data_IF_171760358962
#
_entry.id   IF_171760358962
#
_cell.length_a   1.000
_cell.length_b   1.000
_cell.length_c   1.000
_cell.angle_alpha   90.00
_cell.angle_beta   90.00
_cell.angle_gamma   90.00
#
_symmetry.space_group_name_H-M   'P 1'
#
loop_
_entity.id
_entity.type
_entity.pdbx_description
1 polymer ?
#
# COMPACT_ATOMS: atom_id res chain seq x y z
N UNK A 1 0.51 39.79 29.30
CA UNK A 1 -0.58 40.04 29.32
C UNK A 1 -1.18 41.11 27.87
N UNK A 2 -0.83 40.49 26.75
CA UNK A 2 -0.69 41.39 25.23
C UNK A 2 -1.87 40.34 24.47
N UNK A 3 -3.06 39.91 24.53
CA UNK A 3 -3.99 40.65 23.61
C UNK A 3 -3.90 39.89 22.21
N UNK A 4 -4.33 38.58 22.61
CA UNK A 4 -6.00 38.53 22.44
C UNK A 4 -6.88 38.75 21.07
N UNK A 5 -6.13 40.13 20.13
CA UNK A 5 -6.50 40.77 19.44
C UNK A 5 -6.51 39.81 18.16
N UNK A 6 -6.06 39.23 17.92
CA UNK A 6 -5.41 38.35 16.64
C UNK A 6 -6.04 37.12 15.79
N UNK A 7 -7.19 36.78 17.24
CA UNK A 7 -7.25 35.25 17.21
C UNK A 7 -8.79 35.96 16.52
N UNK A 8 -9.31 37.09 16.83
CA UNK A 8 -10.98 37.08 16.34
C UNK A 8 -10.83 37.83 14.78
N UNK A 9 -9.78 38.62 14.29
CA UNK A 9 -9.50 39.01 12.81
C UNK A 9 -9.42 37.48 12.19
N UNK A 10 -8.89 36.43 12.47
CA UNK A 10 -8.84 35.00 11.63
C UNK A 10 -10.09 34.38 12.00
N UNK A 11 -11.18 34.41 12.74
CA UNK A 11 -12.23 33.57 12.69
C UNK A 11 -13.57 34.30 11.49
N UNK A 12 -13.20 34.95 11.18
CA UNK A 12 -14.35 36.33 10.46
C UNK A 12 -14.32 36.43 9.07
N UNK A 13 -12.43 35.69 8.50
CA UNK A 13 -12.43 35.53 7.17
C UNK A 13 -12.53 33.99 6.83
N UNK A 14 -13.00 32.96 7.53
CA UNK A 14 -13.00 31.58 6.73
C UNK A 14 -14.80 31.06 6.75
N UNK A 15 -15.72 32.42 6.72
CA UNK A 15 -17.14 32.46 6.75
C UNK A 15 -17.72 32.22 5.35
N UNK A 16 -17.07 32.54 4.59
CA UNK A 16 -17.53 32.85 3.25
C UNK A 16 -17.37 32.35 1.72
N UNK A 17 -16.92 31.36 1.87
CA UNK A 17 -17.11 30.07 0.81
C UNK A 17 -18.11 29.36 0.92
N UNK A 18 -19.42 29.41 0.72
CA UNK A 18 -20.32 28.83 0.37
C UNK A 18 -21.50 29.63 -0.63
N UNK A 19 -21.18 29.53 -1.91
CA UNK A 19 -22.35 29.06 -2.59
C UNK A 19 -21.69 29.16 -4.24
N UNK A 20 -21.85 28.13 -5.26
CA UNK A 20 -22.19 28.11 -6.42
C UNK A 20 -22.54 26.62 -6.52
N UNK A 21 -23.62 26.16 -6.90
CA UNK A 21 -24.49 25.27 -7.18
C UNK A 21 -24.54 25.12 -8.76
N UNK A 22 -25.16 24.39 -9.71
CA UNK A 22 -25.61 22.77 -9.49
C UNK A 22 -25.65 21.97 -10.54
N UNK A 23 -26.23 20.88 -10.04
CA UNK A 23 -26.19 19.38 -11.05
C UNK A 23 -25.43 19.30 -12.17
N UNK A 24 -25.45 17.77 -11.42
CA UNK A 24 -25.15 16.77 -13.02
C UNK A 24 -25.97 15.76 -12.96
N UNK A 25 -27.08 15.71 -13.12
CA UNK A 25 -28.19 14.64 -12.88
C UNK A 25 -28.15 13.88 -14.63
N UNK A 26 -27.50 13.03 -14.48
CA UNK A 26 -28.04 11.75 -15.66
C UNK A 26 -27.61 10.57 -15.43
N UNK A 27 -28.73 9.53 -15.19
CA UNK A 27 -29.57 9.30 -15.13
C UNK A 27 -29.23 8.42 -16.82
N UNK A 28 -28.68 6.87 -17.06
CA UNK A 28 -29.39 6.01 -17.57
C UNK A 28 -29.17 6.45 -19.69
N UNK A 29 -28.57 5.67 -19.98
CA UNK A 29 -28.51 4.78 -21.30
C UNK A 29 -27.53 3.50 -21.41
N UNK A 30 -28.51 2.34 -20.72
CA UNK A 30 -28.56 1.18 -21.98
C UNK A 30 -27.78 0.90 -22.77
N UNK A 31 -27.15 -0.58 -22.67
CA UNK A 31 -26.42 -0.94 -22.91
C UNK A 31 -27.02 -1.54 -24.38
N UNK A 32 -25.81 -2.10 -25.27
CA UNK A 32 -25.77 -3.43 -25.24
C UNK A 32 -24.63 -4.20 -26.38
N UNK A 33 -24.32 -5.43 -25.71
CA UNK A 33 -24.11 -6.57 -25.75
C UNK A 33 -22.80 -6.71 -26.31
N UNK A 34 -21.70 -7.15 -26.32
CA UNK A 34 -21.15 -8.57 -26.60
C UNK A 34 -20.83 -9.59 -25.32
N UNK A 35 -22.21 -10.14 -25.08
CA UNK A 35 -22.12 -11.88 -25.17
C UNK A 35 -20.73 -12.27 -25.75
N UNK A 36 -19.60 -12.75 -25.63
CA UNK A 36 -19.12 -13.80 -26.20
C UNK A 36 -18.98 -14.99 -24.72
N UNK A 37 -19.68 -15.30 -24.37
CA UNK A 37 -19.83 -16.79 -23.84
C UNK A 37 -18.49 -17.77 -24.46
N UNK A 38 -17.52 -18.21 -23.71
CA UNK A 38 -17.21 -18.92 -23.97
C UNK A 38 -16.71 -20.14 -22.77
N UNK A 39 -17.88 -20.98 -22.81
CA UNK A 39 -17.86 -21.98 -21.79
C UNK A 39 -16.25 -22.17 -20.79
N UNK A 40 -16.43 -22.71 -19.69
CA UNK A 40 -15.77 -23.33 -17.95
C UNK A 40 -14.29 -23.74 -18.20
N UNK A 41 -13.58 -24.07 -17.91
CA UNK A 41 -13.86 -24.98 -16.89
C UNK A 41 -13.59 -24.81 -15.52
N UNK A 42 -14.54 -25.85 -14.57
CA UNK A 42 -14.51 -25.68 -13.47
C UNK A 42 -13.10 -25.17 -12.58
N UNK A 43 -13.16 -24.80 -11.37
CA UNK A 43 -11.71 -24.78 -10.50
C UNK A 43 -11.82 -26.81 -9.86
N UNK A 44 -11.13 -27.11 -10.88
CA UNK A 44 -10.33 -28.67 -10.10
C UNK A 44 -10.50 -28.61 -9.07
N UNK A 45 -10.59 -29.32 -7.83
CA UNK A 45 -9.98 -29.32 -6.40
C UNK A 45 -8.55 -29.92 -6.87
N UNK A 46 -8.01 -29.24 -6.33
CA UNK A 46 -6.33 -28.99 -6.46
C UNK A 46 -6.24 -30.11 -5.39
N UNK A 47 -4.77 -31.03 -5.03
CA UNK A 47 -4.81 -32.26 -4.28
C UNK A 47 -4.68 -31.05 -3.25
N UNK A 48 -5.15 -31.57 -1.75
CA UNK A 48 -4.74 -31.11 -0.37
C UNK A 48 -3.35 -30.62 -0.13
N UNK A 49 -3.07 -29.01 -0.31
CA UNK A 49 -2.18 -28.71 0.26
C UNK A 49 -1.71 -29.23 1.62
N UNK A 50 -0.33 -29.28 1.91
CA UNK A 50 -0.19 -30.38 2.66
C UNK A 50 -0.41 -28.56 4.16
N UNK A 51 -0.12 -28.87 5.28
CA UNK A 51 -0.02 -27.53 6.36
C UNK A 51 1.01 -26.95 5.90
N UNK A 52 0.58 -25.52 5.51
CA UNK A 52 1.68 -24.89 5.95
C UNK A 52 2.84 -23.96 5.15
N UNK A 53 2.60 -23.79 3.55
CA UNK A 53 3.34 -23.59 2.80
C UNK A 53 3.72 -21.68 3.85
N UNK A 54 4.89 -21.66 4.34
CA UNK A 54 5.33 -20.11 4.65
C UNK A 54 4.81 -19.64 3.63
N UNK A 55 3.85 -18.56 4.41
CA UNK A 55 3.76 -17.44 2.45
C UNK A 55 5.34 -16.59 2.58
N UNK A 56 5.70 -16.44 1.71
CA UNK A 56 6.84 -15.57 1.03
C UNK A 56 6.66 -14.78 1.56
N UNK A 57 7.72 -13.65 2.27
CA UNK A 57 7.26 -12.09 2.23
C UNK A 57 7.31 -11.40 1.35
N UNK A 58 8.14 -12.33 -0.01
CA UNK A 58 7.52 -11.48 -1.50
C UNK A 58 6.59 -11.27 -1.79
N UNK A 59 5.32 -12.00 -1.72
CA UNK A 59 4.30 -12.23 -2.20
C UNK A 59 3.47 -10.48 -1.39
N UNK A 60 3.31 -9.96 -0.11
CA UNK A 60 3.41 -8.82 0.50
C UNK A 60 3.95 -7.49 -0.44
N UNK A 61 5.21 -7.97 -0.65
CA UNK A 61 5.93 -6.85 -1.38
C UNK A 61 5.40 -6.65 -2.70
N UNK A 62 5.13 -7.80 -3.29
CA UNK A 62 4.62 -7.60 -4.43
C UNK A 62 2.81 -6.72 -4.63
N UNK A 63 2.55 -6.49 -3.92
CA UNK A 63 1.41 -5.84 -2.96
C UNK A 63 1.76 -4.09 -3.47
N UNK A 64 2.54 -4.09 -3.46
CA UNK A 64 3.18 -2.42 -3.05
C UNK A 64 3.98 -2.74 -4.86
N UNK A 65 3.97 -3.19 -5.91
CA UNK A 65 4.43 -2.35 -6.89
C UNK A 65 4.15 -1.37 -7.31
N UNK A 66 2.33 -0.84 -7.21
CA UNK A 66 2.15 0.49 -7.52
C UNK A 66 3.36 1.31 -6.72
N UNK A 67 3.49 1.50 -5.69
CA UNK A 67 4.38 2.49 -5.26
C UNK A 67 5.74 2.53 -5.64
N UNK A 68 6.02 1.77 -6.88
CA UNK A 68 7.68 2.09 -7.94
C UNK A 68 7.63 3.44 -8.21
N UNK A 69 6.93 3.82 -8.82
CA UNK A 69 7.13 5.35 -9.57
C UNK A 69 7.14 6.06 -8.21
N UNK A 70 6.68 6.17 -6.89
CA UNK A 70 7.20 7.38 -5.88
C UNK A 70 8.11 6.69 -4.97
N UNK A 71 8.98 5.59 -5.44
CA UNK A 71 10.12 5.33 -4.86
C UNK A 71 11.42 5.96 -6.12
N UNK A 72 11.37 5.92 -7.37
CA UNK A 72 11.94 6.08 -8.33
C UNK A 72 12.09 7.58 -8.81
N UNK A 73 11.12 8.69 -9.41
CA UNK A 73 10.44 9.97 -9.86
C UNK A 73 10.16 10.95 -8.89
N UNK A 74 10.70 11.59 -8.76
CA UNK A 74 11.06 12.59 -7.72
C UNK A 74 9.79 14.04 -8.37
N UNK A 75 9.07 13.92 -9.48
CA UNK A 75 7.97 14.52 -9.53
C UNK A 75 6.76 14.34 -8.97
N UNK A 76 6.99 12.92 -8.72
CA UNK A 76 5.79 11.85 -8.10
C UNK A 76 5.33 12.23 -5.99
N UNK A 77 5.06 13.78 -6.28
CA UNK A 77 5.36 14.32 -4.50
C UNK A 77 3.91 13.37 -3.73
N UNK A 78 3.52 12.64 -4.54
CA UNK A 78 2.22 11.50 -3.58
C UNK A 78 2.13 10.39 -3.67
N UNK A 79 2.20 9.14 -2.96
CA UNK A 79 1.75 7.96 -3.33
C UNK A 79 0.53 7.59 -4.06
N UNK A 80 0.14 6.64 -4.66
CA UNK A 80 -1.30 6.48 -5.25
C UNK A 80 -1.64 6.00 -3.97
N UNK A 81 -2.93 5.67 -4.05
CA UNK A 81 -4.03 4.87 -3.02
C UNK A 81 -3.97 3.75 -3.06
N UNK A 82 -3.76 3.13 -4.31
CA UNK A 82 -3.43 1.33 -4.21
C UNK A 82 -2.21 1.97 -3.96
N UNK A 83 -0.71 1.99 -3.95
CA UNK A 83 0.65 1.86 -2.91
C UNK A 83 0.06 1.98 -1.76
N UNK A 84 -0.65 3.10 -1.07
CA UNK A 84 -0.82 3.42 0.29
C UNK A 84 -1.42 1.81 1.02
N UNK A 85 -2.63 1.44 0.13
CA UNK A 85 -3.33 0.15 0.56
C UNK A 85 -2.72 -0.88 0.28
N UNK A 86 -1.88 -1.28 -0.18
CA UNK A 86 -0.65 -2.25 -0.53
C UNK A 86 -0.08 -2.31 0.45
N UNK A 87 0.75 -1.02 1.25
CA UNK A 87 1.65 -1.00 2.88
C UNK A 87 0.67 -1.84 3.49
N UNK A 88 -0.76 -0.65 3.86
CA UNK A 88 -1.72 -1.10 4.64
C UNK A 88 -2.02 -2.87 5.30
N UNK A 89 -2.32 -3.25 3.91
CA UNK A 89 -2.55 -4.94 3.42
C UNK A 89 -1.03 -5.32 4.12
N UNK A 90 -0.11 -5.02 3.99
CA UNK A 90 1.09 -5.56 4.27
C UNK A 90 1.53 -5.45 5.79
N UNK A 91 0.81 -4.47 6.00
CA UNK A 91 1.11 -4.37 7.84
C UNK A 91 0.14 -5.15 8.58
N UNK A 92 -0.93 -5.24 8.14
CA UNK A 92 -2.13 -6.16 8.74
C UNK A 92 -2.00 -7.27 8.46
N UNK A 93 -1.54 -8.03 7.77
CA UNK A 93 -1.22 -9.20 7.34
C UNK A 93 -0.24 -9.96 7.62
N UNK A 94 1.35 -9.18 7.75
CA UNK A 94 2.30 -10.11 7.45
C UNK A 94 3.56 -8.69 8.14
N UNK A 95 3.23 -7.94 9.17
CA UNK A 95 4.13 -6.91 9.27
C UNK A 95 5.26 -7.45 9.44
N UNK A 96 5.79 -8.89 10.43
CA UNK A 96 6.95 -9.05 9.99
C UNK A 96 7.74 -9.11 9.07
N UNK A 97 7.06 -9.41 7.75
CA UNK A 97 8.25 -9.10 6.50
C UNK A 97 8.25 -8.11 6.23
N UNK A 98 8.28 -7.36 6.80
CA UNK A 98 8.79 -6.11 7.03
C UNK A 98 10.27 -5.41 7.31
N UNK A 99 10.56 -7.06 8.53
CA UNK A 99 11.97 -6.64 8.92
C UNK A 99 13.31 -7.06 7.34
N UNK A 100 12.32 -7.64 6.94
CA UNK A 100 13.34 -8.00 5.31
C UNK A 100 13.24 -6.30 4.76
N UNK A 101 12.44 -5.48 4.57
CA UNK A 101 12.69 -3.95 3.95
C UNK A 101 13.47 -3.23 5.12
N UNK A 102 13.54 -3.71 6.58
CA UNK A 102 14.54 -3.20 7.57
C UNK A 102 15.90 -3.47 7.26
N UNK A 103 15.95 -4.65 6.97
CA UNK A 103 17.62 -5.13 6.62
C UNK A 103 18.19 -5.24 5.57
N UNK A 104 17.70 -4.06 4.53
CA UNK A 104 18.02 -4.22 3.53
C UNK A 104 17.67 -5.64 2.42
N UNK A 105 16.68 -6.65 2.90
CA UNK A 105 17.61 -7.69 2.16
C UNK A 105 16.47 -7.61 0.56
N UNK A 106 15.62 -6.64 0.94
CA UNK A 106 14.66 -5.81 -0.28
C UNK A 106 15.41 -5.28 -1.28
N UNK A 107 16.36 -4.84 -1.50
CA UNK A 107 16.92 -4.00 -2.18
C UNK A 107 17.78 -4.09 -3.23
N UNK A 108 17.87 -5.42 -3.43
CA UNK A 108 18.63 -6.20 -4.33
C UNK A 108 17.25 -6.48 -5.57
N UNK A 109 16.15 -6.66 -5.27
CA UNK A 109 14.83 -6.49 -5.79
C UNK A 109 14.29 -5.14 -6.16
N UNK A 110 14.80 -3.71 -5.89
CA UNK A 110 14.61 -2.77 -5.69
C UNK A 110 15.42 -1.72 -7.47
N UNK A 111 14.69 -1.12 -8.32
CA UNK A 111 15.43 -0.85 -9.14
C UNK A 111 16.68 -0.32 -8.92
N UNK A 112 17.99 0.25 -9.79
CA UNK A 112 18.36 1.54 -9.11
C UNK A 112 18.56 2.37 -8.87
N UNK A 113 17.36 3.23 -9.56
CA UNK A 113 17.24 4.44 -9.46
C UNK A 113 15.49 5.06 -8.06
N UNK A 114 16.41 3.72 -7.14
CA UNK A 114 15.34 3.89 -5.88
C UNK A 114 15.45 4.90 -5.03
N UNK A 115 15.19 5.71 -4.68
CA UNK A 115 15.33 6.56 -3.42
C UNK A 115 14.74 5.97 -2.46
N UNK A 116 15.71 5.29 -1.41
CA UNK A 116 15.43 5.00 -0.17
C UNK A 116 14.90 5.82 1.23
N UNK A 117 15.05 7.10 0.91
CA UNK A 117 14.34 8.07 1.79
C UNK A 117 12.80 8.04 1.31
N UNK A 118 12.65 7.96 0.38
CA UNK A 118 10.99 8.22 -0.02
C UNK A 118 10.35 7.16 0.19
N UNK A 119 11.35 5.85 0.10
CA UNK A 119 11.02 4.37 0.32
C UNK A 119 10.56 4.30 2.23
N UNK A 120 11.68 5.45 2.74
CA UNK A 120 11.52 5.59 4.89
C UNK A 120 10.52 5.80 5.14
N UNK A 121 9.97 7.05 3.93
CA UNK A 121 8.95 8.04 4.50
C UNK A 121 7.51 7.79 3.96
N UNK A 122 7.55 6.38 2.80
CA UNK A 122 6.25 6.23 2.86
C UNK A 122 5.60 5.32 3.92
N UNK A 123 5.72 5.12 4.90
CA UNK A 123 4.73 5.14 6.04
C UNK A 123 4.03 6.08 6.48
N UNK A 124 4.88 7.07 6.42
CA UNK A 124 3.98 8.61 7.21
C UNK A 124 3.23 8.89 6.14
N UNK A 125 3.72 9.32 5.03
CA UNK A 125 3.36 9.99 3.61
C UNK A 125 1.84 9.04 3.51
N UNK A 126 1.59 7.51 3.62
CA UNK A 126 0.45 7.17 3.97
C UNK A 126 -0.35 7.33 4.91
N UNK A 127 0.13 7.38 6.12
CA UNK A 127 -0.75 7.46 7.35
C UNK A 127 -0.40 6.28 8.06
N UNK A 128 0.58 5.38 7.00
CA UNK A 128 0.18 3.91 8.31
C UNK A 128 1.46 3.71 9.35
N UNK A 129 0.43 3.22 10.05
CA UNK A 129 1.52 3.48 11.59
C UNK A 129 2.34 1.83 11.22
N UNK A 130 3.32 1.63 11.46
CA UNK A 130 3.99 0.44 11.73
C UNK A 130 4.22 0.10 13.08
N UNK A 131 3.89 -1.31 13.07
CA UNK A 131 3.54 -2.11 14.50
C UNK A 131 4.89 -2.28 15.11
N UNK A 132 5.92 -1.02 15.62
CA UNK A 132 6.65 -1.56 16.44
C UNK A 132 7.01 -2.48 17.78
N UNK A 133 6.23 -3.34 18.15
CA UNK A 133 6.69 -4.55 18.47
C UNK A 133 6.64 -5.41 17.88
N UNK A 134 5.83 -5.24 16.86
CA UNK A 134 6.51 -6.64 15.69
C UNK A 134 7.88 -6.07 15.07
N UNK A 135 8.06 -5.24 15.01
CA UNK A 135 9.20 -4.61 14.33
C UNK A 135 10.46 -5.18 15.46
N UNK A 136 10.16 -4.67 16.47
CA UNK A 136 11.28 -5.01 17.54
C UNK A 136 11.78 -6.21 17.79
N UNK A 137 10.88 -7.24 17.10
CA UNK A 137 11.45 -8.42 17.15
C UNK A 137 12.06 -9.27 15.83
N UNK A 138 12.67 -8.36 14.95
CA UNK A 138 13.18 -8.74 13.38
C UNK A 138 14.73 -9.17 13.92
N UNK A 139 15.11 -8.94 15.02
CA UNK A 139 16.83 -9.41 15.51
C UNK A 139 16.25 -10.78 16.13
N UNK A 140 15.42 -10.90 16.84
CA UNK A 140 14.78 -11.78 17.73
C UNK A 140 13.52 -13.31 17.52
N UNK A 141 13.30 -12.91 16.47
CA UNK A 141 12.17 -13.90 16.06
C UNK A 141 12.50 -14.41 14.47
N UNK A 142 12.32 -15.68 13.75
CA UNK A 142 12.54 -15.93 12.82
C UNK A 142 11.36 -15.54 11.82
N UNK A 143 12.21 -14.57 10.90
CA UNK A 143 11.16 -13.85 9.90
C UNK A 143 10.78 -14.91 8.98
N UNK A 144 9.61 -15.17 8.00
CA UNK A 144 9.85 -16.07 7.10
C UNK A 144 10.22 -15.98 5.82
N UNK A 145 10.82 -16.52 4.98
CA UNK A 145 11.43 -16.35 3.94
C UNK A 145 11.17 -15.12 3.01
N UNK A 146 11.99 -14.57 2.58
CA UNK A 146 11.80 -13.45 1.21
C UNK A 146 10.62 -13.65 0.06
N UNK A 147 11.87 -15.21 -0.35
CA UNK A 147 11.43 -16.19 -1.49
C UNK A 147 11.42 -17.52 -1.26
N UNK A 148 10.46 -18.02 -1.41
CA UNK A 148 9.90 -19.60 -1.09
C UNK A 148 11.89 -20.32 -1.41
N UNK A 149 12.31 -21.25 -0.76
CA UNK A 149 13.07 -22.08 -0.55
C UNK A 149 12.55 -22.96 -2.30
N UNK A 150 13.91 -23.51 -2.95
CA UNK A 150 13.62 -23.89 -4.24
C UNK A 150 13.18 -25.54 -3.85
N UNK A 151 12.49 -26.26 -4.53
CA UNK A 151 12.16 -27.93 -4.10
C UNK A 151 13.35 -28.71 -4.02
N UNK A 152 13.83 -29.64 -3.22
CA UNK A 152 14.82 -31.09 -3.46
C UNK A 152 14.52 -31.13 -4.74
N UNK A 153 15.96 -31.48 -5.84
CA UNK A 153 15.99 -32.05 -6.96
C UNK A 153 15.67 -33.64 -7.02
#
# INVERSE_FOLDING_TARGET
>A
MASSKLVAAVLLALALVAATAPQHSQAARAEPCCDDESESPAPSPSPGGAPGTASSCMSWFMGMTPCMDFFTDAGVETPSSSCCKGLESLVDGAAICLCHAMNGDIDNYMPASTDFSRVSDLPSTCGVALPAETLSKCSTEPVPPLIPPSPPA
#
